data_IF_011848444004
#
_entry.id   IF_011848444004
#
_cell.length_a   1.000
_cell.length_b   1.000
_cell.length_c   1.000
_cell.angle_alpha   90.00
_cell.angle_beta   90.00
_cell.angle_gamma   90.00
#
_symmetry.space_group_name_H-M   'P 1'
#
loop_
_entity.id
_entity.type
_entity.pdbx_description
1 polymer ?
#
# COMPACT_ATOMS: atom_id res chain seq x y z
N UNK A 1 35.07 -6.37 -14.98
CA UNK A 1 33.92 -7.37 -16.44
C UNK A 1 32.63 -5.78 -16.43
N UNK A 2 32.13 -5.88 -17.10
CA UNK A 2 30.21 -5.60 -17.04
C UNK A 2 29.54 -6.41 -16.56
N UNK A 3 28.31 -6.61 -15.98
CA UNK A 3 27.89 -7.37 -15.63
C UNK A 3 27.14 -8.02 -17.12
N UNK A 4 26.83 -8.79 -17.92
CA UNK A 4 26.01 -9.42 -18.86
C UNK A 4 24.49 -9.10 -18.75
N UNK A 5 24.69 -9.41 -17.63
CA UNK A 5 22.97 -8.94 -17.48
C UNK A 5 22.60 -7.59 -17.35
N UNK A 6 23.44 -6.43 -17.56
CA UNK A 6 23.24 -4.66 -17.77
C UNK A 6 22.90 -4.55 -19.11
N UNK A 7 23.39 -5.38 -20.26
CA UNK A 7 23.00 -5.49 -21.52
C UNK A 7 21.74 -5.94 -22.11
N UNK A 8 20.87 -6.45 -21.73
CA UNK A 8 19.70 -6.40 -22.02
C UNK A 8 18.71 -5.94 -21.12
N UNK A 9 17.44 -5.52 -22.07
CA UNK A 9 16.29 -4.42 -21.40
C UNK A 9 16.05 -5.00 -20.19
N UNK A 10 15.39 -4.32 -19.61
CA UNK A 10 14.71 -4.62 -17.74
C UNK A 10 13.62 -5.73 -18.12
N UNK A 11 12.59 -5.69 -19.06
CA UNK A 11 11.76 -6.58 -19.03
C UNK A 11 11.99 -7.67 -19.72
N UNK A 12 12.97 -8.19 -20.61
CA UNK A 12 13.88 -9.55 -20.02
C UNK A 12 14.74 -9.47 -19.30
N UNK A 13 15.00 -8.81 -18.91
CA UNK A 13 15.86 -9.34 -17.41
C UNK A 13 15.26 -10.35 -16.80
N UNK A 14 13.80 -9.46 -16.29
CA UNK A 14 12.32 -9.68 -15.70
C UNK A 14 11.99 -11.47 -16.17
N UNK A 15 11.77 -10.93 -17.56
CA UNK A 15 11.04 -12.27 -18.09
C UNK A 15 12.06 -13.68 -17.93
N UNK A 16 13.38 -13.30 -18.03
CA UNK A 16 14.32 -14.53 -17.83
C UNK A 16 14.46 -15.15 -16.69
N UNK A 17 14.52 -14.01 -15.71
CA UNK A 17 14.28 -14.70 -14.27
C UNK A 17 13.00 -15.46 -13.97
N UNK A 18 11.91 -14.99 -14.37
CA UNK A 18 11.03 -15.58 -14.43
C UNK A 18 10.69 -16.86 -14.78
N UNK A 19 10.98 -17.15 -16.20
CA UNK A 19 10.59 -17.86 -16.84
C UNK A 19 11.94 -19.04 -16.49
N UNK A 20 13.37 -18.67 -16.35
CA UNK A 20 14.08 -19.66 -15.78
C UNK A 20 13.96 -20.46 -14.82
N UNK A 21 13.32 -19.43 -13.89
CA UNK A 21 13.22 -20.39 -12.58
C UNK A 21 11.91 -21.06 -12.26
N UNK A 22 10.66 -21.08 -13.25
CA UNK A 22 9.82 -21.58 -13.37
C UNK A 22 9.75 -22.70 -14.47
N UNK A 23 10.84 -23.11 -15.09
CA UNK A 23 11.25 -24.00 -16.23
C UNK A 23 10.80 -25.04 -16.26
N UNK A 24 10.86 -25.93 -16.75
CA UNK A 24 10.35 -27.50 -16.91
C UNK A 24 11.42 -28.21 -16.52
N UNK A 25 12.64 -27.57 -16.95
CA UNK A 25 14.27 -28.18 -17.16
C UNK A 25 14.63 -28.17 -15.41
N UNK A 26 15.13 -28.85 -14.64
CA UNK A 26 15.59 -28.68 -13.46
C UNK A 26 16.71 -28.14 -13.24
N UNK A 27 17.72 -28.52 -14.76
CA UNK A 27 19.00 -28.58 -15.17
C UNK A 27 18.98 -26.90 -15.40
N UNK A 28 17.94 -26.12 -15.80
CA UNK A 28 17.78 -24.91 -16.14
C UNK A 28 17.63 -23.87 -14.93
N UNK A 29 16.64 -24.38 -14.02
CA UNK A 29 16.53 -23.90 -12.67
C UNK A 29 18.00 -23.59 -12.02
N UNK A 30 17.95 -24.90 -12.28
CA UNK A 30 19.64 -25.34 -11.29
C UNK A 30 20.89 -24.20 -11.60
N UNK A 31 20.95 -23.92 -12.84
CA UNK A 31 21.81 -22.54 -13.41
C UNK A 31 21.68 -21.43 -13.19
N UNK A 32 20.21 -21.33 -13.35
CA UNK A 32 19.80 -19.97 -12.70
C UNK A 32 19.92 -19.90 -11.44
N UNK A 33 19.54 -20.58 -10.42
CA UNK A 33 19.36 -20.63 -9.01
C UNK A 33 20.20 -20.47 -8.54
N UNK A 34 21.71 -21.22 -8.98
CA UNK A 34 22.90 -21.76 -8.13
C UNK A 34 24.20 -20.88 -8.67
N UNK A 35 23.92 -20.25 -10.24
CA UNK A 35 24.95 -19.53 -10.56
C UNK A 35 24.43 -17.83 -10.89
N UNK A 36 23.64 -18.05 -12.01
CA UNK A 36 23.57 -16.31 -13.11
C UNK A 36 22.50 -15.80 -11.59
N UNK A 37 21.93 -16.22 -10.86
CA UNK A 37 21.23 -15.17 -9.35
C UNK A 37 22.39 -14.65 -8.50
N UNK A 38 23.29 -15.55 -8.03
CA UNK A 38 24.35 -15.55 -6.93
C UNK A 38 25.46 -14.17 -7.58
N UNK A 39 25.85 -14.81 -8.84
CA UNK A 39 26.96 -14.29 -9.68
C UNK A 39 26.45 -12.39 -10.02
N UNK A 40 24.76 -12.51 -10.26
CA UNK A 40 23.82 -11.13 -10.54
C UNK A 40 23.96 -10.33 -9.37
N UNK A 41 23.97 -11.29 -7.88
CA UNK A 41 23.97 -10.47 -6.62
C UNK A 41 25.41 -9.85 -6.43
N UNK A 42 26.19 -10.69 -6.55
CA UNK A 42 27.72 -10.41 -5.85
C UNK A 42 28.12 -9.14 -6.99
N UNK A 43 27.74 -9.17 -8.26
CA UNK A 43 28.02 -7.48 -8.97
C UNK A 43 27.69 -6.47 -8.32
N UNK A 44 26.59 -6.62 -7.94
CA UNK A 44 25.63 -5.57 -7.03
C UNK A 44 26.12 -5.67 -5.28
N UNK A 45 27.76 -6.08 -5.17
CA UNK A 45 28.45 -6.11 -3.43
C UNK A 45 27.09 -6.64 -2.94
N UNK A 46 26.31 -7.72 -3.27
CA UNK A 46 25.64 -8.08 -2.35
C UNK A 46 24.72 -7.11 -1.55
N UNK A 47 24.46 -6.05 -2.13
CA UNK A 47 23.43 -5.22 -1.83
C UNK A 47 21.72 -5.50 -2.36
N UNK A 48 20.91 -5.92 -1.80
CA UNK A 48 19.60 -6.23 -2.20
C UNK A 48 19.09 -5.01 -2.84
N UNK A 49 19.13 -3.79 -2.15
CA UNK A 49 18.56 -2.70 -2.74
C UNK A 49 18.72 -2.05 -3.30
N UNK A 50 20.42 -2.62 -3.99
CA UNK A 50 20.86 -2.07 -5.25
C UNK A 50 20.76 -2.95 -6.42
N UNK A 51 20.52 -4.22 -6.22
CA UNK A 51 19.80 -5.32 -7.42
C UNK A 51 18.61 -5.07 -7.43
N UNK A 52 17.91 -5.12 -6.39
CA UNK A 52 16.39 -4.61 -6.54
C UNK A 52 15.82 -3.39 -7.36
N UNK A 53 17.02 -2.14 -7.58
CA UNK A 53 16.62 -1.14 -8.24
C UNK A 53 17.17 -1.23 -9.66
N UNK A 54 17.89 -2.04 -10.24
CA UNK A 54 18.17 -2.52 -11.43
C UNK A 54 17.27 -3.50 -11.77
N UNK A 55 16.54 -4.05 -11.59
CA UNK A 55 15.31 -4.77 -12.29
C UNK A 55 13.93 -3.39 -12.34
N UNK A 56 14.02 -2.26 -11.87
CA UNK A 56 12.75 -1.90 -11.62
C UNK A 56 12.95 -0.25 -12.29
N UNK A 57 13.30 -0.11 -13.73
CA UNK A 57 13.16 1.08 -14.68
C UNK A 57 12.66 1.41 -15.80
N UNK A 58 11.76 0.31 -16.71
CA UNK A 58 10.43 0.34 -17.33
C UNK A 58 9.53 -0.09 -17.58
N UNK A 59 8.59 -0.54 -15.99
CA UNK A 59 7.59 -0.89 -16.50
C UNK A 59 5.87 -0.45 -15.72
N UNK A 60 5.12 -1.00 -16.50
CA UNK A 60 3.97 -0.67 -16.39
C UNK A 60 2.91 -1.51 -14.86
N UNK A 61 1.96 -0.87 -14.25
CA UNK A 61 1.54 -0.56 -13.31
C UNK A 61 1.37 -1.93 -12.27
N UNK A 62 0.53 -3.18 -13.09
CA UNK A 62 0.14 -4.08 -12.51
C UNK A 62 0.50 -5.44 -12.56
N UNK A 63 1.38 -5.97 -13.56
CA UNK A 63 1.96 -7.03 -13.79
C UNK A 63 3.20 -7.08 -13.41
N UNK A 64 4.21 -5.85 -13.16
CA UNK A 64 5.40 -6.20 -12.79
C UNK A 64 5.60 -6.47 -11.40
N UNK A 65 4.79 -5.57 -10.34
CA UNK A 65 4.97 -5.53 -8.83
C UNK A 65 5.09 -7.05 -8.11
N UNK A 66 3.51 -7.97 -8.87
CA UNK A 66 3.69 -8.72 -8.49
C UNK A 66 4.89 -10.17 -8.83
N UNK A 67 4.37 -10.47 -10.01
CA UNK A 67 5.95 -11.02 -10.53
C UNK A 67 6.96 -10.84 -10.08
N UNK A 68 7.36 -9.49 -10.38
CA UNK A 68 8.96 -9.13 -9.53
C UNK A 68 8.97 -9.64 -8.20
N UNK A 69 7.80 -9.63 -7.21
CA UNK A 69 8.03 -9.64 -5.77
C UNK A 69 8.22 -11.37 -5.78
N UNK A 70 7.56 -12.30 -7.01
CA UNK A 70 7.71 -13.73 -6.57
C UNK A 70 9.11 -13.85 -7.05
N UNK A 71 9.91 -13.43 -8.30
CA UNK A 71 10.78 -13.71 -8.75
C UNK A 71 11.71 -13.33 -7.54
N UNK A 72 11.63 -11.79 -6.93
CA UNK A 72 12.83 -11.45 -6.15
C UNK A 72 12.76 -12.18 -4.97
N UNK A 73 11.81 -12.91 -4.23
CA UNK A 73 11.38 -13.95 -3.23
C UNK A 73 12.24 -15.17 -3.57
N UNK A 74 11.59 -15.45 -4.82
CA UNK A 74 12.51 -17.05 -5.55
C UNK A 74 13.96 -16.97 -5.52
N UNK A 75 14.37 -15.54 -5.35
CA UNK A 75 16.02 -15.29 -5.55
C UNK A 75 16.75 -15.07 -4.62
N UNK A 76 16.12 -14.49 -3.77
CA UNK A 76 16.34 -14.52 -2.16
C UNK A 76 16.16 -15.48 -2.03
N UNK A 77 15.41 -16.82 -1.53
CA UNK A 77 15.20 -18.53 -1.22
C UNK A 77 16.47 -18.76 -1.59
N UNK A 78 16.93 -18.69 -2.92
CA UNK A 78 17.94 -19.40 -3.71
C UNK A 78 19.04 -18.64 -2.79
N UNK A 79 19.02 -17.51 -3.04
CA UNK A 79 20.52 -16.63 -2.32
C UNK A 79 20.68 -17.10 -0.71
N UNK A 80 19.66 -17.81 -0.11
CA UNK A 80 19.84 -17.86 1.34
C UNK A 80 19.71 -18.81 1.38
N UNK A 81 19.67 -20.16 0.68
CA UNK A 81 19.57 -21.73 0.63
C UNK A 81 21.49 -21.73 0.28
N UNK A 82 22.42 -20.26 0.04
CA UNK A 82 23.76 -20.44 -0.35
C UNK A 82 24.20 -19.51 0.53
N UNK A 83 23.64 -18.78 1.65
CA UNK A 83 24.10 -18.19 2.41
C UNK A 83 23.62 -18.92 3.44
N UNK A 84 22.67 -19.54 3.89
CA UNK A 84 23.23 -20.79 5.11
C UNK A 84 23.61 -21.80 5.32
N UNK A 85 23.99 -22.54 3.81
CA UNK A 85 25.50 -23.05 4.04
C UNK A 85 27.50 -22.64 4.19
N UNK A 86 26.70 -20.68 4.06
CA UNK A 86 28.21 -20.28 4.47
C UNK A 86 27.80 -20.03 6.38
N UNK A 87 29.25 -20.50 6.88
CA UNK A 87 29.22 -19.73 8.30
C UNK A 87 29.27 -18.15 8.78
N UNK A 88 28.97 -17.57 7.49
CA UNK A 88 28.95 -16.09 7.84
C UNK A 88 27.62 -15.83 7.76
N UNK A 89 26.94 -15.64 8.98
CA UNK A 89 25.77 -14.95 8.80
C UNK A 89 25.77 -13.28 8.68
N UNK A 90 25.76 -13.17 7.47
CA UNK A 90 25.32 -11.88 7.19
C UNK A 90 23.97 -11.57 7.88
N UNK A 91 23.84 -10.31 8.38
CA UNK A 91 22.95 -10.32 9.16
C UNK A 91 22.25 -8.99 7.98
N UNK A 92 21.01 -10.07 7.06
CA UNK A 92 20.10 -9.69 6.25
C UNK A 92 19.44 -8.32 6.70
N UNK A 93 19.09 -7.80 8.11
CA UNK A 93 19.00 -6.97 8.44
C UNK A 93 19.65 -5.78 8.26
N UNK A 94 21.09 -6.11 8.70
CA UNK A 94 22.18 -4.73 8.40
C UNK A 94 22.27 -4.54 6.77
N UNK A 95 22.09 -5.34 6.14
CA UNK A 95 21.63 -5.13 4.52
C UNK A 95 20.84 -4.40 4.07
N UNK A 96 19.69 -4.35 4.70
CA UNK A 96 18.84 -3.48 4.84
C UNK A 96 18.70 -2.82 5.44
N UNK A 97 19.75 -1.77 6.00
CA UNK A 97 19.43 -1.01 6.77
C UNK A 97 18.47 -1.05 8.02
N UNK A 98 17.98 -2.02 8.41
CA UNK A 98 17.30 -1.71 9.88
C UNK A 98 17.59 -1.52 11.03
N UNK A 99 16.49 -0.91 11.45
CA UNK A 99 17.02 -0.61 13.34
C UNK A 99 17.51 -1.54 13.53
N UNK A 100 18.23 -1.49 14.34
CA UNK A 100 18.72 -2.66 15.60
C UNK A 100 17.40 -2.99 16.85
N UNK A 101 16.99 -2.04 17.02
CA UNK A 101 15.82 -1.59 17.93
C UNK A 101 14.78 -2.71 17.79
N UNK A 102 14.03 -2.03 16.74
CA UNK A 102 12.75 -2.58 16.17
C UNK A 102 12.80 -3.13 14.32
N UNK A 103 13.94 -3.84 14.31
CA UNK A 103 14.22 -4.51 13.29
C UNK A 103 13.40 -3.63 11.51
N UNK A 104 13.08 -2.09 11.79
CA UNK A 104 12.24 -1.41 10.57
C UNK A 104 13.09 -0.59 10.00
N UNK A 105 13.08 -0.42 8.57
CA UNK A 105 13.37 0.61 7.78
C UNK A 105 13.32 1.82 7.84
N UNK A 106 14.30 2.69 8.66
CA UNK A 106 14.17 4.11 8.91
C UNK A 106 12.97 4.81 8.09
N UNK A 107 12.21 5.60 8.38
CA UNK A 107 11.47 6.43 7.36
C UNK A 107 11.78 7.11 6.33
N UNK A 108 13.24 7.83 6.93
CA UNK A 108 14.15 8.64 5.78
C UNK A 108 14.65 7.65 4.63
N UNK A 109 14.72 6.37 5.08
CA UNK A 109 15.29 5.55 4.07
C UNK A 109 14.03 4.80 3.09
N UNK A 110 13.05 4.82 3.39
CA UNK A 110 12.07 4.25 2.98
C UNK A 110 11.25 4.64 1.91
N UNK A 111 11.75 3.81 0.68
CA UNK A 111 11.93 3.62 -0.72
C UNK A 111 10.84 2.35 -1.04
N UNK A 112 10.43 2.38 -2.45
CA UNK A 112 9.36 1.19 -2.70
C UNK A 112 10.56 -0.06 -2.93
N UNK A 113 11.53 0.33 -3.50
CA UNK A 113 12.16 -0.93 -3.07
C UNK A 113 12.66 -1.68 -1.65
N UNK A 114 13.41 -0.69 -0.83
CA UNK A 114 13.60 -1.08 0.60
C UNK A 114 12.11 -2.17 1.50
N UNK A 115 10.94 -1.64 0.79
CA UNK A 115 9.85 -1.67 1.58
C UNK A 115 9.43 -2.88 0.81
N UNK A 116 9.91 -3.32 -0.73
CA UNK A 116 9.93 -4.63 -1.28
C UNK A 116 10.58 -5.45 -0.41
N UNK A 117 12.15 -5.43 -0.24
CA UNK A 117 12.88 -6.61 0.35
C UNK A 117 12.76 -6.26 1.72
N UNK A 118 12.40 -5.42 2.59
CA UNK A 118 11.20 -5.76 3.71
C UNK A 118 10.11 -6.96 3.52
N UNK A 119 9.38 -6.88 2.59
CA UNK A 119 8.38 -8.06 2.27
C UNK A 119 8.42 -9.28 2.26
N UNK A 120 9.85 -9.09 1.42
CA UNK A 120 9.77 -10.51 0.55
C UNK A 120 11.27 -11.22 1.99
N UNK A 121 11.99 -10.10 3.18
CA UNK A 121 12.59 -10.87 3.68
C UNK A 121 10.85 -11.37 4.78
N UNK A 122 10.32 -10.68 5.31
CA UNK A 122 9.14 -10.95 6.26
C UNK A 122 8.62 -13.02 5.81
N UNK A 123 8.30 -13.16 4.25
CA UNK A 123 8.12 -14.22 4.07
C UNK A 123 8.89 -15.16 3.99
N UNK A 124 10.01 -14.66 3.65
CA UNK A 124 11.34 -15.59 4.19
C UNK A 124 11.23 -16.24 5.26
N UNK A 125 11.03 -15.29 6.56
CA UNK A 125 11.22 -15.86 8.49
C UNK A 125 10.03 -16.53 8.16
N UNK A 126 8.81 -16.49 7.58
CA UNK A 126 7.93 -16.96 7.78
C UNK A 126 7.96 -18.26 7.39
N UNK A 127 8.48 -18.43 6.44
CA UNK A 127 8.24 -19.42 6.25
C UNK A 127 9.81 -20.94 6.54
N UNK A 128 10.67 -20.33 6.85
CA UNK A 128 11.57 -20.61 7.38
C UNK A 128 12.29 -20.66 8.78
N UNK A 129 11.76 -19.60 9.09
CA UNK A 129 12.42 -19.01 11.05
C UNK A 129 11.37 -18.58 11.65
N UNK A 130 9.76 -18.93 11.83
CA UNK A 130 8.75 -18.59 12.07
C UNK A 130 8.85 -18.16 12.99
N UNK A 131 9.46 -18.23 14.21
CA UNK A 131 9.89 -17.91 15.53
C UNK A 131 10.74 -16.73 15.78
N UNK A 132 11.04 -16.51 14.76
CA UNK A 132 11.86 -15.03 14.83
C UNK A 132 11.19 -14.03 14.48
N UNK A 133 9.51 -14.40 13.37
CA UNK A 133 8.78 -13.59 12.89
C UNK A 133 8.50 -12.23 13.71
N UNK A 134 8.50 -12.55 14.66
CA UNK A 134 7.46 -11.12 15.73
C UNK A 134 9.01 -10.23 16.10
N UNK A 135 10.46 -10.19 16.20
CA UNK A 135 11.56 -9.78 16.29
C UNK A 135 11.30 -8.59 14.95
N UNK A 136 10.48 -9.22 13.83
CA UNK A 136 10.61 -8.16 12.79
C UNK A 136 8.94 -7.32 12.92
N UNK A 137 8.17 -7.66 13.26
CA UNK A 137 6.56 -7.28 13.38
C UNK A 137 6.15 -6.05 14.43
N UNK A 138 7.10 -4.87 14.62
CA UNK A 138 6.94 -3.96 15.51
C UNK A 138 5.40 -2.68 14.67
N UNK A 139 4.19 -3.16 15.11
CA UNK A 139 2.89 -2.85 14.66
C UNK A 139 2.85 -1.40 15.02
N UNK A 140 3.58 -0.60 16.12
CA UNK A 140 3.25 0.90 16.35
C UNK A 140 4.26 1.61 15.43
N UNK A 141 5.22 1.07 15.01
CA UNK A 141 5.92 2.19 13.71
C UNK A 141 5.31 2.05 12.86
N UNK A 142 5.14 0.88 12.25
CA UNK A 142 4.43 0.35 10.90
C UNK A 142 2.98 1.53 10.96
N UNK A 143 2.14 1.49 11.83
CA UNK A 143 0.85 2.35 11.86
C UNK A 143 1.13 3.65 12.23
N UNK A 144 2.28 4.16 12.41
CA UNK A 144 3.61 5.60 12.56
C UNK A 144 3.39 6.06 10.87
N UNK A 145 4.12 4.64 10.13
CA UNK A 145 4.22 5.09 8.85
C UNK A 145 3.22 5.18 8.07
N UNK A 146 2.39 4.87 8.34
CA UNK A 146 1.53 4.55 7.51
C UNK A 146 -0.04 6.09 7.81
N UNK A 147 0.46 6.31 9.02
CA UNK A 147 -0.37 7.71 9.33
C UNK A 147 0.80 8.59 8.47
N UNK A 148 2.08 8.69 8.83
CA UNK A 148 2.67 9.84 7.95
C UNK A 148 2.51 9.86 6.33
N UNK A 149 2.59 8.79 5.86
CA UNK A 149 2.65 8.81 4.77
C UNK A 149 0.61 9.15 4.19
N UNK A 150 -0.42 9.04 4.62
CA UNK A 150 -1.50 9.43 4.51
C UNK A 150 -1.97 11.19 4.30
N UNK A 151 -1.03 11.19 5.61
CA UNK A 151 -1.07 13.15 6.08
C UNK A 151 -0.34 13.59 5.50
N UNK A 152 1.00 13.13 4.35
CA UNK A 152 1.73 13.89 3.75
C UNK A 152 1.11 14.78 2.17
N UNK A 153 0.80 15.73 2.79
CA UNK A 153 0.00 16.88 1.21
C UNK A 153 0.87 16.68 0.25
N UNK A 154 2.18 16.49 0.24
CA UNK A 154 3.19 16.54 -0.74
C UNK A 154 2.98 15.54 -2.55
N UNK A 155 2.46 14.29 -1.76
CA UNK A 155 2.11 13.30 -2.50
C UNK A 155 0.73 13.07 -3.27
N UNK A 156 -0.03 13.82 -3.44
CA UNK A 156 -1.34 13.84 -3.97
C UNK A 156 -1.20 15.06 -5.18
N UNK A 157 -0.48 15.72 -5.77
CA UNK A 157 -0.65 16.91 -6.60
C UNK A 157 -0.45 16.30 -8.23
N UNK A 158 0.69 15.31 -8.18
CA UNK A 158 0.74 14.65 -9.74
C UNK A 158 0.37 13.26 -9.81
N UNK A 159 0.18 13.07 -11.05
CA UNK A 159 -0.50 11.41 -10.87
C UNK A 159 0.78 10.31 -11.16
N UNK A 160 2.16 10.58 -11.12
CA UNK A 160 3.11 9.62 -10.63
C UNK A 160 3.17 9.79 -9.47
N UNK A 161 3.13 10.94 -8.45
CA UNK A 161 3.37 10.95 -7.16
C UNK A 161 2.18 9.94 -6.80
N UNK A 162 1.19 10.48 -7.07
CA UNK A 162 -0.15 9.43 -7.04
C UNK A 162 -0.51 7.94 -7.17
N UNK A 163 0.74 7.64 -8.05
CA UNK A 163 1.01 6.54 -8.46
C UNK A 163 2.28 5.86 -7.60
N UNK A 164 3.00 6.36 -7.32
CA UNK A 164 4.17 5.84 -5.93
C UNK A 164 3.12 5.59 -4.77
N UNK A 165 2.97 6.54 -4.35
CA UNK A 165 2.23 6.76 -3.05
C UNK A 165 1.17 5.34 -3.12
N UNK A 166 0.68 5.02 -4.17
CA UNK A 166 -0.39 3.93 -4.23
C UNK A 166 0.36 3.07 -4.00
N UNK A 167 1.52 2.59 -4.76
CA UNK A 167 2.23 1.44 -4.54
C UNK A 167 3.29 1.12 -3.33
N UNK A 168 3.93 2.20 -2.80
CA UNK A 168 4.43 2.10 -1.32
C UNK A 168 3.60 1.75 -0.65
N UNK A 169 2.01 2.36 -0.67
CA UNK A 169 1.11 1.77 0.67
C UNK A 169 0.39 0.76 -0.18
N UNK A 170 0.23 0.36 -0.75
CA UNK A 170 0.42 -1.48 -1.09
C UNK A 170 1.30 -2.54 -0.42
N UNK A 171 2.64 -2.02 -0.83
CA UNK A 171 3.79 -3.09 0.23
C UNK A 171 3.52 -2.54 1.49
N UNK A 172 3.37 -1.32 2.16
CA UNK A 172 3.22 -1.29 3.72
C UNK A 172 2.13 -2.20 4.18
N UNK A 173 0.49 -2.05 3.65
CA UNK A 173 -0.16 -2.82 3.62
C UNK A 173 -0.21 -4.28 3.97
N UNK A 174 0.65 -5.40 2.62
CA UNK A 174 1.05 -6.18 2.70
C UNK A 174 2.02 -6.60 3.66
N UNK A 175 3.21 -5.98 4.03
CA UNK A 175 3.81 -6.04 5.33
C UNK A 175 3.05 -6.03 6.99
N UNK A 176 2.34 -5.26 7.25
CA UNK A 176 1.45 -5.22 8.06
C UNK A 176 0.06 -6.56 7.89
N UNK A 177 -0.17 -7.15 6.82
CA UNK A 177 -0.83 -8.11 6.44
C UNK A 177 -0.18 -9.84 6.60
N UNK A 178 1.12 -9.30 6.85
CA UNK A 178 2.55 -10.31 7.28
C UNK A 178 2.49 -10.38 8.84
N UNK A 179 1.99 -9.60 9.78
CA UNK A 179 2.26 -9.36 11.17
C UNK A 179 1.46 -10.54 11.77
N UNK A 180 2.22 -10.87 13.10
CA UNK A 180 1.38 -11.47 13.80
C UNK A 180 0.76 -10.24 14.59
N UNK A 181 -0.84 -10.31 14.66
CA UNK A 181 -2.02 -9.27 14.99
C UNK A 181 -2.53 -9.91 16.94
N UNK A 182 -1.25 -10.85 17.35
CA UNK A 182 -1.91 -11.36 18.70
C UNK A 182 -1.69 -10.34 19.61
N UNK A 183 -0.87 -9.63 19.88
CA UNK A 183 -1.34 -7.92 21.09
C UNK A 183 -2.05 -6.95 20.15
N UNK A 184 -3.00 -6.97 21.51
CA UNK A 184 -4.86 -6.20 21.57
C UNK A 184 -4.11 -5.01 21.40
N UNK A 185 -3.59 -4.29 21.97
CA UNK A 185 -2.91 -2.85 21.87
C UNK A 185 -2.81 -2.63 20.50
N UNK A 186 -1.89 -3.14 20.20
CA UNK A 186 -1.31 -2.78 18.59
C UNK A 186 -2.72 -3.22 17.44
N UNK A 187 -3.33 -4.63 17.51
CA UNK A 187 -4.61 -4.98 16.91
C UNK A 187 -5.49 -3.32 16.82
N UNK A 188 -5.86 -2.43 18.12
CA UNK A 188 -6.60 -1.58 17.86
C UNK A 188 -6.35 -0.28 16.77
N UNK A 189 -4.75 -0.43 17.51
CA UNK A 189 -4.18 0.50 16.88
C UNK A 189 -4.11 0.74 15.46
N UNK A 190 -4.03 -0.82 15.01
CA UNK A 190 -3.96 -0.44 13.25
C UNK A 190 -5.10 -0.42 13.03
N UNK A 191 -6.38 -1.28 13.19
CA UNK A 191 -7.58 -1.24 13.39
C UNK A 191 -8.23 0.13 12.94
N UNK A 192 -7.84 1.21 13.81
CA UNK A 192 -7.93 2.57 13.94
C UNK A 192 -7.45 3.33 12.94
N UNK A 193 -6.15 3.19 12.50
CA UNK A 193 -5.36 3.83 11.53
C UNK A 193 -5.96 3.39 10.15
N UNK A 194 -6.42 1.66 9.40
CA UNK A 194 -6.69 1.70 8.49
C UNK A 194 -8.16 2.16 8.52
N UNK A 195 -8.87 2.34 9.16
CA UNK A 195 -10.43 3.33 9.49
C UNK A 195 -10.19 4.59 8.93
N UNK A 196 -9.27 5.58 9.51
CA UNK A 196 -9.02 6.71 9.66
C UNK A 196 -8.93 6.89 8.29
N UNK A 197 -7.95 5.57 7.82
CA UNK A 197 -6.90 5.67 5.98
C UNK A 197 -8.37 5.25 4.97
N UNK A 198 -9.56 4.62 5.56
CA UNK A 198 -10.38 4.70 4.59
C UNK A 198 -11.52 5.94 4.72
N UNK A 199 -11.34 6.35 5.56
CA UNK A 199 -12.35 7.55 5.68
C UNK A 199 -11.58 8.73 4.76
N UNK A 200 -10.38 8.99 5.32
CA UNK A 200 -9.93 10.30 4.44
C UNK A 200 -8.79 9.71 3.54
N UNK A 201 -7.83 8.99 3.16
CA UNK A 201 -7.08 8.87 2.04
C UNK A 201 -7.94 8.99 0.62
N UNK A 202 -7.02 9.03 -0.53
CA UNK A 202 -7.41 8.80 -1.37
C UNK A 202 -6.67 7.33 -2.14
N UNK A 203 -7.64 6.27 -2.09
CA UNK A 203 -7.18 5.06 -2.33
C UNK A 203 -7.37 4.37 -3.14
N UNK A 204 -6.01 3.10 -4.00
CA UNK A 204 -6.75 1.99 -4.86
C UNK A 204 -7.42 1.51 -4.93
N UNK A 205 -7.85 0.53 -5.55
CA UNK A 205 -9.06 -0.78 -5.42
C UNK A 205 -7.85 -1.59 -4.80
N UNK A 206 -6.63 -2.25 -5.25
CA UNK A 206 -5.62 -2.57 -4.08
C UNK A 206 -5.55 -2.36 -2.43
N UNK A 207 -5.38 -1.29 -2.56
CA UNK A 207 -4.64 -0.71 -1.04
C UNK A 207 -6.08 -0.98 -0.43
N UNK A 208 -7.77 -0.67 -0.66
CA UNK A 208 -9.12 -1.05 -0.48
C UNK A 208 -8.94 -2.26 -0.17
N UNK A 209 -8.99 -3.39 -0.98
CA UNK A 209 -8.75 -4.75 -0.92
C UNK A 209 -7.97 -5.53 0.04
N UNK A 210 -6.54 -4.95 0.42
CA UNK A 210 -5.54 -5.56 1.10
C UNK A 210 -6.12 -4.97 2.79
N UNK A 211 -6.70 -3.79 2.74
CA UNK A 211 -7.37 -3.25 4.17
C UNK A 211 -8.46 -4.42 4.66
N UNK A 212 -9.30 -4.34 3.77
CA UNK A 212 -10.17 -5.52 4.35
C UNK A 212 -10.03 -6.74 4.71
N UNK A 213 -8.70 -7.06 3.57
CA UNK A 213 -8.59 -8.88 4.25
C UNK A 213 -7.85 -8.20 5.98
N UNK A 214 -6.81 -7.32 6.12
CA UNK A 214 -6.24 -6.89 7.11
C UNK A 214 -7.72 -7.05 8.23
N UNK A 215 -8.39 -6.17 8.04
CA UNK A 215 -9.92 -6.31 9.00
C UNK A 215 -10.64 -7.69 9.23
N UNK A 216 -10.50 -8.72 8.17
CA UNK A 216 -11.03 -9.88 8.40
C UNK A 216 -10.65 -10.53 9.66
N UNK A 217 -8.80 -10.13 9.53
CA UNK A 217 -7.85 -10.95 10.45
C UNK A 217 -7.70 -9.81 11.90
N UNK A 218 -8.42 -8.97 11.54
CA UNK A 218 -8.58 -8.02 12.73
C UNK A 218 -9.57 -8.01 13.84
N UNK A 219 -10.76 -8.43 13.04
CA UNK A 219 -11.69 -8.64 13.48
C UNK A 219 -12.61 -10.53 13.40
N UNK A 220 -12.34 -11.27 14.12
CA UNK A 220 -12.93 -12.26 13.61
C UNK A 220 -13.84 -12.93 13.89
N UNK A 221 -15.02 -12.10 15.09
CA UNK A 221 -16.26 -12.36 14.98
C UNK A 221 -16.84 -11.89 13.44
N UNK A 222 -17.87 -12.55 12.67
CA UNK A 222 -18.52 -12.72 11.95
C UNK A 222 -19.75 -11.18 12.33
N UNK A 223 -19.96 -11.00 13.10
CA UNK A 223 -21.49 -10.39 13.72
C UNK A 223 -20.50 -8.65 13.97
N UNK A 224 -19.24 -8.57 14.51
CA UNK A 224 -18.81 -8.03 15.40
C UNK A 224 -17.96 -7.27 14.09
N UNK A 225 -17.80 -7.94 12.76
CA UNK A 225 -17.05 -7.83 12.00
C UNK A 225 -18.33 -6.78 11.00
N UNK A 226 -19.49 -7.27 10.71
CA UNK A 226 -20.68 -6.95 10.09
C UNK A 226 -21.13 -5.42 11.08
N UNK A 227 -21.01 -5.29 12.26
CA UNK A 227 -21.17 -4.15 13.09
C UNK A 227 -20.17 -3.03 12.85
N UNK A 228 -18.92 -3.70 12.45
CA UNK A 228 -18.11 -2.68 12.18
C UNK A 228 -17.93 -1.53 10.94
N UNK A 229 -18.07 -2.47 9.82
CA UNK A 229 -17.94 -2.44 8.69
C UNK A 229 -19.59 -1.29 8.49
N UNK A 230 -20.44 -1.48 9.15
CA UNK A 230 -21.82 -0.85 8.78
C UNK A 230 -21.09 0.64 9.90
N UNK A 231 -20.21 0.66 11.29
CA UNK A 231 -20.09 1.85 11.80
C UNK A 231 -19.19 2.59 11.00
N UNK A 232 -18.41 1.91 9.85
CA UNK A 232 -17.21 2.48 9.67
C UNK A 232 -18.08 3.31 8.05
N UNK A 233 -19.02 2.62 7.44
CA UNK A 233 -19.54 3.45 6.16
C UNK A 233 -20.19 4.43 6.34
N UNK A 234 -20.82 4.34 7.88
CA UNK A 234 -21.81 5.47 8.02
C UNK A 234 -21.02 6.77 8.17
N UNK A 235 -19.55 6.38 9.08
CA UNK A 235 -18.28 7.23 9.74
C UNK A 235 -18.28 8.07 8.43
N UNK A 236 -18.18 7.15 6.87
CA UNK A 236 -17.51 8.03 5.87
C UNK A 236 -18.98 8.65 5.13
N UNK A 237 -19.88 8.22 5.45
CA UNK A 237 -21.29 9.20 5.04
C UNK A 237 -21.37 10.51 5.66
N UNK A 238 -21.68 10.45 6.90
CA UNK A 238 -21.54 11.51 8.07
C UNK A 238 -20.93 12.60 7.32
N UNK A 239 -22.10 13.76 7.17
CA UNK A 239 -21.53 15.48 6.41
C UNK A 239 -20.21 15.62 8.01
N UNK A 240 -19.31 16.44 7.66
CA UNK A 240 -18.17 16.90 8.42
C UNK A 240 -18.94 17.73 9.08
N UNK A 241 -18.87 17.77 10.24
CA UNK A 241 -20.17 18.53 11.53
C UNK A 241 -19.22 20.04 11.40
N UNK A 242 -18.70 20.29 10.61
CA UNK A 242 -18.06 21.93 10.72
C UNK A 242 -18.88 22.52 9.50
N UNK A 243 -19.80 22.33 9.13
CA UNK A 243 -20.71 22.43 7.92
C UNK A 243 -21.09 23.78 9.14
N UNK A 244 -21.20 24.99 8.43
CA UNK A 244 -21.30 26.47 8.97
C UNK A 244 -22.73 26.37 9.59
N UNK A 245 -22.18 26.75 11.01
CA UNK A 245 -24.05 26.70 11.89
C UNK A 245 -24.73 27.09 10.62
N UNK A 246 -25.82 26.83 11.27
CA UNK A 246 -27.14 27.30 11.01
C UNK A 246 -27.45 28.91 11.05
N UNK A 247 -26.97 29.28 11.69
CA UNK A 247 -26.83 30.80 12.53
C UNK A 247 -26.15 31.76 11.63
N UNK A 248 -24.84 31.12 11.15
CA UNK A 248 -24.46 31.86 9.98
C UNK A 248 -24.83 31.89 8.60
N UNK A 249 -25.74 31.26 8.65
CA UNK A 249 -26.32 31.06 6.97
C UNK A 249 -27.47 32.57 7.34
N UNK A 250 -28.32 32.54 8.10
CA UNK A 250 -28.98 33.49 8.68
C UNK A 250 -28.51 34.62 8.63
N UNK A 251 -27.70 34.89 9.21
CA UNK A 251 -26.52 36.30 8.72
C UNK A 251 -26.14 36.82 7.97
N UNK A 252 -25.86 35.65 6.82
CA UNK A 252 -25.44 36.24 5.27
C UNK A 252 -26.88 35.87 4.89
N UNK A 253 -27.83 35.39 5.19
CA UNK A 253 -29.20 36.20 4.26
C UNK A 253 -29.66 37.59 4.99
N UNK A 254 -29.51 37.58 6.12
CA UNK A 254 -30.06 39.17 6.66
C UNK A 254 -28.73 40.01 5.71
N UNK A 255 -27.84 39.83 5.80
CA UNK A 255 -26.91 41.00 5.09
C UNK A 255 -27.15 41.08 4.39
N UNK A 256 -27.23 40.49 2.84
CA UNK A 256 -27.59 40.40 1.67
C UNK A 256 -29.02 40.78 1.54
N UNK A 257 -29.94 41.25 2.02
CA UNK A 257 -31.38 41.30 2.32
C UNK A 257 -31.14 42.78 2.45
N UNK A 258 -30.01 43.49 3.40
CA UNK A 258 -30.27 44.98 3.84
C UNK A 258 -28.72 45.43 2.91
N UNK A 259 -28.06 45.01 2.06
CA UNK A 259 -27.44 45.12 1.39
C UNK A 259 -27.73 46.07 -0.16
N UNK A 260 -27.19 47.49 -0.14
CA UNK A 260 -27.65 48.43 -1.25
C UNK A 260 -26.98 47.67 -2.27
N UNK A 261 -25.44 47.06 -2.18
CA UNK A 261 -24.84 46.67 -3.62
C UNK A 261 -25.18 45.39 -4.05
N UNK A 262 -25.46 45.28 -5.27
CA UNK A 262 -25.75 44.30 -5.60
C UNK A 262 -25.00 43.66 -6.50
N UNK A 263 -23.80 44.19 -6.89
CA UNK A 263 -22.73 42.94 -7.26
C UNK A 263 -22.06 42.29 -6.33
N UNK A 264 -21.65 42.81 -5.27
CA UNK A 264 -21.46 42.08 -4.05
C UNK A 264 -22.56 41.11 -3.68
N UNK A 265 -23.75 41.34 -3.96
CA UNK A 265 -24.76 40.45 -3.40
C UNK A 265 -24.75 39.04 -4.57
N UNK A 266 -23.96 40.12 -5.85
CA UNK A 266 -24.29 38.58 -6.90
C UNK A 266 -23.22 37.89 -6.79
N UNK A 267 -21.93 38.24 -6.09
CA UNK A 267 -20.75 37.24 -5.98
C UNK A 267 -21.05 36.69 -4.42
N UNK A 268 -21.64 36.99 -3.74
CA UNK A 268 -21.89 35.77 -2.50
C UNK A 268 -22.87 34.93 -3.26
N UNK A 269 -23.60 35.13 -3.80
CA UNK A 269 -25.02 33.81 -4.75
C UNK A 269 -23.92 33.37 -5.27
N UNK A 270 -22.91 33.81 -6.12
CA UNK A 270 -22.37 32.83 -6.86
C UNK A 270 -21.55 32.11 -5.97
N UNK A 271 -21.30 32.46 -4.53
CA UNK A 271 -20.17 31.54 -3.93
C UNK A 271 -20.70 30.79 -3.38
N UNK A 272 -22.09 30.96 -2.83
CA UNK A 272 -23.14 30.13 -2.52
C UNK A 272 -23.34 28.77 -3.24
N UNK A 273 -23.50 28.92 -4.65
CA UNK A 273 -24.01 28.04 -5.75
C UNK A 273 -22.19 27.15 -5.71
N UNK A 274 -21.29 27.79 -5.57
CA UNK A 274 -20.41 27.02 -5.77
C UNK A 274 -19.69 26.15 -4.96
N UNK A 275 -20.41 26.48 -3.23
CA UNK A 275 -20.03 25.56 -1.84
C UNK A 275 -20.76 24.88 -1.83
N UNK A 276 -22.19 25.02 -2.72
CA UNK A 276 -23.26 23.70 -2.70
C UNK A 276 -23.04 23.06 -3.98
N UNK A 277 -22.22 23.13 -4.95
CA UNK A 277 -21.43 22.13 -5.79
C UNK A 277 -20.79 21.24 -5.53
N UNK A 278 -19.91 21.80 -4.68
CA UNK A 278 -18.64 21.20 -3.91
C UNK A 278 -18.84 20.31 -3.26
N UNK A 279 -19.83 20.28 -2.17
CA UNK A 279 -20.36 19.53 -1.06
C UNK A 279 -21.40 18.37 -1.83
N UNK A 280 -21.81 18.61 -2.94
CA UNK A 280 -22.42 17.55 -3.34
C UNK A 280 -21.24 16.86 -4.40
N UNK A 281 -20.19 17.30 -5.19
CA UNK A 281 -19.50 16.81 -5.61
C UNK A 281 -18.27 16.00 -4.34
N UNK A 282 -18.28 16.60 -3.32
CA UNK A 282 -17.29 15.84 -2.29
C UNK A 282 -18.69 14.37 -1.66
N UNK A 283 -19.83 14.64 -1.49
CA UNK A 283 -20.89 13.77 -1.46
C UNK A 283 -20.80 12.17 -1.97
N UNK A 284 -20.58 13.13 -3.38
CA UNK A 284 -20.76 11.90 -4.93
C UNK A 284 -19.65 10.97 -4.67
N UNK A 285 -18.25 11.75 -4.09
CA UNK A 285 -17.13 10.96 -3.63
C UNK A 285 -16.98 10.20 -2.81
N UNK A 286 -17.76 10.18 -1.59
CA UNK A 286 -18.04 9.64 -0.45
C UNK A 286 -18.71 8.31 -0.96
N UNK A 287 -19.80 8.55 -1.63
CA UNK A 287 -20.44 7.46 -2.22
C UNK A 287 -19.84 6.51 -2.85
N UNK A 288 -19.13 6.96 -3.94
CA UNK A 288 -17.81 6.11 -4.30
C UNK A 288 -17.25 5.51 -3.97
N UNK A 289 -16.35 6.01 -2.68
CA UNK A 289 -15.58 5.20 -1.71
C UNK A 289 -16.04 4.20 -0.85
N UNK A 290 -17.69 4.58 -0.31
CA UNK A 290 -18.27 3.46 -0.05
C UNK A 290 -18.99 2.21 -0.77
N UNK A 291 -19.14 2.57 -1.96
CA UNK A 291 -19.44 1.49 -2.78
C UNK A 291 -18.01 0.56 -3.10
N UNK A 292 -16.64 1.14 -3.58
CA UNK A 292 -15.52 0.68 -3.24
C UNK A 292 -15.49 -0.52 -2.12
N UNK A 293 -15.43 0.28 -0.99
CA UNK A 293 -15.23 -0.78 0.25
C UNK A 293 -16.40 -2.06 -0.07
N UNK A 294 -17.78 -1.83 -0.48
CA UNK A 294 -18.53 -2.74 -0.46
C UNK A 294 -17.85 -3.58 -1.51
N UNK A 295 -17.92 -3.35 -2.51
CA UNK A 295 -17.41 -4.11 -3.49
C UNK A 295 -15.81 -5.04 -2.96
N UNK A 296 -14.72 -4.51 -2.74
CA UNK A 296 -14.02 -4.78 -2.03
C UNK A 296 -14.38 -6.20 -1.47
N UNK A 297 -14.94 -5.69 -0.12
CA UNK A 297 -15.59 -6.53 0.67
C UNK A 297 -16.21 -7.84 0.19
N UNK A 298 -17.04 -7.53 -0.79
CA UNK A 298 -18.19 -8.51 -1.35
C UNK A 298 -17.14 -9.59 -2.16
N UNK A 299 -16.24 -9.60 -2.55
CA UNK A 299 -15.23 -10.00 -3.62
C UNK A 299 -14.51 -10.68 -2.71
N UNK A 300 -14.14 -10.40 -1.55
CA UNK A 300 -13.05 -11.40 -0.66
C UNK A 300 -14.15 -12.64 -0.46
N UNK A 301 -15.76 -12.60 -0.23
CA UNK A 301 -16.47 -13.18 0.07
C UNK A 301 -17.06 -14.16 -1.16
N UNK A 302 -17.29 -13.56 -2.17
CA UNK A 302 -17.84 -14.49 -3.91
C UNK A 302 -17.02 -13.73 -4.81
N UNK A 303 -16.00 -14.19 -5.26
CA UNK A 303 -15.08 -13.83 -6.28
C UNK A 303 -15.83 -13.85 -7.66
N UNK A 304 -17.23 -14.70 -7.53
CA UNK A 304 -18.00 -14.41 -9.14
C UNK A 304 -19.01 -13.79 -8.78
N UNK A 305 -19.22 -13.06 -7.78
CA UNK A 305 -20.18 -11.95 -7.91
C UNK A 305 -20.07 -10.80 -9.02
N UNK A 306 -21.48 -10.50 -9.86
CA UNK A 306 -21.34 -9.43 -10.63
C UNK A 306 -20.79 -8.29 -10.01
N UNK A 307 -20.10 -7.22 -10.79
CA UNK A 307 -19.57 -5.57 -10.24
C UNK A 307 -20.51 -5.23 -10.26
N UNK A 308 -20.98 -4.23 -9.02
CA UNK A 308 -21.89 -3.46 -8.56
C UNK A 308 -20.96 -2.31 -8.98
N UNK A 309 -20.20 -1.77 -9.94
CA UNK A 309 -19.70 -0.57 -10.03
C UNK A 309 -19.46 -1.04 -11.83
N UNK A 310 -19.41 -0.23 -12.65
CA UNK A 310 -18.67 -0.71 -14.03
C UNK A 310 -17.16 0.26 -14.13
N UNK A 311 -15.86 0.00 -14.10
CA UNK A 311 -14.76 -0.11 -14.73
C UNK A 311 -14.58 1.35 -14.90
N UNK A 312 -15.37 2.08 -15.61
CA UNK A 312 -15.25 3.12 -15.94
C UNK A 312 -15.97 4.83 -15.35
N UNK A 313 -16.75 3.98 -14.07
CA UNK A 313 -16.77 4.91 -12.92
C UNK A 313 -15.95 5.17 -11.55
N UNK A 314 -15.16 4.23 -11.89
CA UNK A 314 -14.11 4.16 -10.78
C UNK A 314 -12.96 5.43 -11.12
N UNK A 315 -12.61 6.02 -12.13
CA UNK A 315 -12.20 6.86 -12.19
C UNK A 315 -12.68 8.22 -11.83
N UNK A 316 -12.65 8.91 -10.72
CA UNK A 316 -12.50 10.13 -10.48
C UNK A 316 -11.42 10.98 -9.44
#
# INVERSE_FOLDING_TARGET
>A
MGNPVEQYKVTKRLTFHEQGLNDHSDKLQRVLKNVLIPQGFESYQKNYVAFVKTLKIDADENEMGREFLKTFVKCRFCLSKQFSRSKYGINDATMLGLREEDKTIPLKNLTIETAICWKALLEFIQHTESDELDAFADTPTLCNYIRQLVYDPSKTTDKLQKMYFQSMMQKLLEIAASYDLGDEVSRENLKKVLAEMLACGDLGEGNVKTIMVIFERLVGDVEERFRFCVDLINGILEPSRADVSNTSRSLVDEYLEKNPDKSLQMKISSLRLNIMDLKEQEMDKRIMKVLKIIEMGRKNFDPSAPKLIQQNKLEI
#
